data_IF_491231920533
#
_entry.id   IF_491231920533
#
_cell.length_a   1.000
_cell.length_b   1.000
_cell.length_c   1.000
_cell.angle_alpha   90.00
_cell.angle_beta   90.00
_cell.angle_gamma   90.00
#
_symmetry.space_group_name_H-M   'P 1'
#
loop_
_entity.id
_entity.type
_entity.pdbx_description
1 polymer ?
#
# COMPACT_ATOMS: atom_id res chain seq x y z
N UNK A 1 24.59 15.77 4.79
CA UNK A 1 24.26 13.93 4.63
C UNK A 1 24.58 13.60 3.08
N UNK A 2 25.65 12.61 3.30
CA UNK A 2 25.95 12.28 1.66
C UNK A 2 25.26 11.79 0.06
N UNK A 3 25.77 12.13 -0.75
CA UNK A 3 24.84 11.72 -1.95
C UNK A 3 24.55 9.72 -1.86
N UNK A 4 25.52 9.31 -1.27
CA UNK A 4 25.86 7.96 -1.69
C UNK A 4 24.80 7.34 -0.23
N UNK A 5 24.37 7.42 0.87
CA UNK A 5 23.25 7.59 1.64
C UNK A 5 22.15 7.17 0.69
N UNK A 6 21.75 8.09 -0.58
CA UNK A 6 20.32 8.33 -1.27
C UNK A 6 20.38 7.11 -1.66
N UNK A 7 21.67 6.81 -2.99
CA UNK A 7 21.49 5.77 -3.40
C UNK A 7 21.34 4.54 -2.88
N UNK A 8 22.12 4.56 -1.19
CA UNK A 8 22.19 3.26 -0.88
C UNK A 8 20.27 2.94 -0.61
N UNK A 9 19.85 3.67 -0.24
CA UNK A 9 18.12 3.79 0.23
C UNK A 9 17.10 3.49 -1.09
N UNK A 10 17.86 3.79 -2.68
CA UNK A 10 16.74 3.37 -3.76
C UNK A 10 17.29 2.22 -4.14
N UNK A 11 18.39 1.78 -4.22
CA UNK A 11 18.92 0.63 -4.09
C UNK A 11 17.67 -0.96 -2.95
N UNK A 12 18.11 0.23 -2.01
CA UNK A 12 17.58 -1.01 -1.47
C UNK A 12 15.38 -1.40 -1.34
N UNK A 13 15.01 0.10 -1.62
CA UNK A 13 13.88 -0.07 -2.21
C UNK A 13 13.26 -0.60 -3.31
N UNK A 14 14.15 -0.49 -4.54
CA UNK A 14 14.05 -1.26 -5.40
C UNK A 14 14.41 -2.91 -5.19
N UNK A 15 14.98 -3.55 -4.16
CA UNK A 15 14.67 -5.03 -3.68
C UNK A 15 13.79 -4.89 -3.31
N UNK A 16 13.31 -4.27 -2.29
CA UNK A 16 12.36 -4.73 -1.55
C UNK A 16 11.06 -4.91 -2.23
N UNK A 17 10.98 -4.11 -3.22
CA UNK A 17 10.06 -3.86 -3.92
C UNK A 17 9.67 -4.77 -5.10
N UNK A 18 10.92 -5.38 -5.71
CA UNK A 18 11.03 -6.95 -6.51
C UNK A 18 10.47 -8.43 -5.33
N UNK A 19 10.84 -7.71 -4.88
CA UNK A 19 10.56 -9.25 -3.44
C UNK A 19 8.90 -9.01 -3.04
N UNK A 20 8.35 -7.70 -3.00
CA UNK A 20 6.91 -7.74 -2.65
C UNK A 20 6.28 -8.04 -3.88
N UNK A 21 6.87 -7.83 -5.48
CA UNK A 21 6.34 -8.40 -6.75
C UNK A 21 6.19 -9.86 -6.62
N UNK A 22 7.18 -10.20 -6.61
CA UNK A 22 7.24 -11.69 -6.75
C UNK A 22 6.68 -12.86 -5.21
N UNK A 23 6.50 -12.37 -4.11
CA UNK A 23 6.05 -12.72 -3.45
C UNK A 23 4.36 -12.94 -3.75
N UNK A 24 3.88 -11.34 -3.27
CA UNK A 24 2.40 -11.47 -3.92
C UNK A 24 1.70 -11.79 -5.09
N UNK A 25 2.94 -11.71 -5.85
CA UNK A 25 2.81 -12.17 -7.60
C UNK A 25 2.05 -13.89 -7.35
N UNK A 26 3.17 -14.29 -6.49
CA UNK A 26 3.24 -15.49 -6.21
C UNK A 26 1.93 -16.19 -5.59
N UNK A 27 1.37 -15.79 -4.70
CA UNK A 27 0.48 -16.03 -3.18
C UNK A 27 -1.08 -15.76 -4.33
N UNK A 28 -0.79 -14.64 -4.88
CA UNK A 28 -2.29 -14.55 -5.89
C UNK A 28 -2.10 -15.37 -6.65
N UNK A 29 -1.03 -16.22 -7.96
CA UNK A 29 -1.22 -17.06 -8.56
C UNK A 29 -1.61 -18.26 -7.73
N UNK A 30 -1.26 -19.11 -6.93
CA UNK A 30 -1.46 -19.70 -6.01
C UNK A 30 -3.32 -19.89 -6.06
N UNK A 31 -3.78 -18.67 -5.69
CA UNK A 31 -5.61 -18.67 -5.41
C UNK A 31 -6.28 -18.63 -7.03
N UNK A 32 -5.24 -18.21 -7.89
CA UNK A 32 -5.81 -18.18 -9.36
C UNK A 32 -6.01 -19.79 -10.18
N UNK A 33 -5.06 -20.44 -9.39
CA UNK A 33 -5.04 -22.31 -9.61
C UNK A 33 -5.74 -23.13 -8.54
N UNK A 34 -6.04 -22.83 -7.43
CA UNK A 34 -6.59 -23.24 -6.46
C UNK A 34 -8.17 -22.33 -5.80
N UNK A 35 -9.32 -22.97 -6.43
CA UNK A 35 -10.77 -22.44 -6.23
C UNK A 35 -11.57 -22.47 -5.25
N UNK A 36 -10.54 -23.63 -4.55
CA UNK A 36 -11.17 -24.12 -3.14
C UNK A 36 -10.50 -22.89 -1.49
N UNK A 37 -9.39 -22.21 -2.16
CA UNK A 37 -8.95 -21.01 -1.13
C UNK A 37 -9.78 -20.21 -1.18
N UNK A 38 -10.36 -19.56 -2.15
CA UNK A 38 -11.47 -18.69 -2.42
C UNK A 38 -12.40 -18.61 -1.61
N UNK A 39 -12.57 -19.97 -1.39
CA UNK A 39 -14.13 -20.18 0.03
C UNK A 39 -13.68 -20.10 1.66
N UNK A 40 -12.61 -20.08 1.89
CA UNK A 40 -12.12 -19.31 3.37
C UNK A 40 -11.82 -17.41 3.27
N UNK A 41 -12.94 -17.41 4.60
CA UNK A 41 -13.12 -16.17 4.82
C UNK A 41 -11.67 -15.16 5.11
N UNK A 42 -10.65 -15.54 5.82
CA UNK A 42 -9.96 -15.00 5.99
C UNK A 42 -9.07 -15.09 5.00
N UNK A 43 -9.13 -16.13 4.33
CA UNK A 43 -8.14 -15.76 2.54
C UNK A 43 -8.27 -15.37 1.62
N UNK A 44 -9.91 -14.69 1.89
CA UNK A 44 -10.01 -13.61 0.94
C UNK A 44 -9.12 -12.37 0.96
N UNK A 45 -9.20 -12.23 2.68
CA UNK A 45 -8.83 -10.81 3.08
C UNK A 45 -7.11 -10.97 2.46
N UNK A 46 -6.91 -11.82 2.67
CA UNK A 46 -5.30 -12.16 2.36
C UNK A 46 -4.97 -11.53 0.90
N UNK A 47 -5.84 -12.38 0.12
CA UNK A 47 -6.29 -12.16 -1.35
C UNK A 47 -5.81 -10.68 -1.82
N UNK A 48 -6.83 -9.90 -0.71
CA UNK A 48 -7.29 -9.03 -1.47
C UNK A 48 -5.86 -8.29 -0.55
N UNK A 49 -4.99 -7.95 0.29
CA UNK A 49 -3.90 -7.50 1.06
C UNK A 49 -2.63 -8.08 0.01
N UNK A 50 -2.25 -9.26 -0.55
CA UNK A 50 -1.62 -9.03 -1.97
C UNK A 50 -2.05 -8.83 -3.17
N UNK A 51 -3.33 -8.39 -3.45
CA UNK A 51 -3.61 -7.72 -4.53
C UNK A 51 -3.55 -6.24 -4.69
N UNK A 52 -3.66 -5.81 -3.11
CA UNK A 52 -3.13 -4.66 -2.58
C UNK A 52 -1.72 -3.91 -3.25
N UNK A 53 -1.07 -4.59 -2.50
CA UNK A 53 0.80 -4.77 -2.32
C UNK A 53 1.15 -5.02 -3.86
N UNK A 54 0.60 -5.89 -4.55
CA UNK A 54 1.21 -6.31 -5.93
C UNK A 54 0.64 -4.76 -6.77
N UNK A 55 -0.60 -3.96 -6.71
CA UNK A 55 -0.91 -3.02 -7.38
C UNK A 55 0.10 -1.60 -7.11
N UNK A 56 0.19 -1.68 -5.38
CA UNK A 56 0.91 -0.62 -5.36
C UNK A 56 2.30 -0.80 -5.50
N UNK A 57 3.33 -1.95 -5.47
CA UNK A 57 4.35 -2.32 -5.87
C UNK A 57 4.56 -1.83 -7.40
N UNK A 58 3.85 -2.21 -8.48
CA UNK A 58 3.48 -1.39 -9.91
C UNK A 58 3.46 0.08 -10.11
N UNK A 59 2.28 0.23 -9.46
CA UNK A 59 2.60 1.56 -9.59
C UNK A 59 3.77 2.53 -8.54
N UNK A 60 4.46 2.10 -7.67
CA UNK A 60 5.87 2.73 -7.36
C UNK A 60 7.26 2.27 -8.19
N UNK A 61 6.74 1.76 -8.90
CA UNK A 61 8.57 1.36 -9.88
C UNK A 61 7.96 2.25 -10.80
N UNK A 62 7.58 2.95 -11.66
CA UNK A 62 8.07 3.92 -12.64
C UNK A 62 8.60 5.44 -11.90
N UNK A 63 8.07 5.66 -10.28
CA UNK A 63 8.60 6.20 -9.62
C UNK A 63 10.34 6.51 -9.07
N UNK A 64 10.38 4.97 -8.34
CA UNK A 64 11.43 4.33 -8.16
C UNK A 64 12.79 4.73 -9.28
N UNK A 65 12.57 4.34 -11.21
CA UNK A 65 13.01 4.08 -11.79
C UNK A 65 13.47 5.64 -12.33
N UNK A 66 12.86 6.75 -11.90
CA UNK A 66 12.65 8.01 -12.66
C UNK A 66 13.78 8.52 -11.40
N UNK A 67 13.73 8.48 -10.10
CA UNK A 67 14.40 9.01 -9.34
C UNK A 67 15.97 8.08 -9.71
N UNK A 68 16.01 6.77 -10.12
CA UNK A 68 17.47 6.56 -10.39
C UNK A 68 18.04 7.15 -11.87
N UNK A 69 17.48 7.44 -12.91
CA UNK A 69 17.55 7.58 -13.85
C UNK A 69 18.46 9.23 -14.13
N UNK A 70 17.58 10.25 -13.17
CA UNK A 70 17.87 11.63 -12.72
C UNK A 70 18.93 11.69 -11.73
N UNK A 71 19.33 10.81 -11.07
CA UNK A 71 20.58 10.58 -10.25
C UNK A 71 21.55 11.02 -10.36
N UNK A 72 21.89 12.14 -9.74
CA UNK A 72 22.63 12.91 -9.92
C UNK A 72 23.79 13.48 -8.39
N UNK A 73 25.25 13.18 -8.16
CA UNK A 73 25.67 13.35 -6.55
C UNK A 73 26.04 14.96 -6.46
N UNK A 74 25.65 15.71 -7.61
CA UNK A 74 25.65 17.41 -7.29
C UNK A 74 24.62 18.11 -7.35
N UNK A 75 23.19 17.98 -8.04
CA UNK A 75 22.33 18.72 -7.94
C UNK A 75 21.30 17.64 -8.21
N UNK A 76 20.01 17.76 -6.70
CA UNK A 76 19.01 17.10 -6.61
C UNK A 76 17.76 17.78 -8.17
N UNK A 77 17.77 17.75 -9.21
CA UNK A 77 16.56 18.62 -10.53
C UNK A 77 15.87 17.71 -9.90
N UNK A 78 15.03 17.41 -8.67
CA UNK A 78 13.80 17.04 -8.78
C UNK A 78 12.26 18.12 -9.43
N UNK A 79 11.31 17.71 -10.04
CA UNK A 79 10.05 18.78 -9.83
C UNK A 79 9.70 18.24 -8.71
N UNK A 80 9.26 19.44 -7.72
CA UNK A 80 8.65 19.49 -6.93
C UNK A 80 7.09 18.48 -6.78
N UNK A 81 6.47 18.87 -7.81
CA UNK A 81 5.08 18.24 -8.19
C UNK A 81 4.99 17.23 -8.66
N UNK A 82 6.10 16.59 -8.76
CA UNK A 82 5.91 15.05 -9.07
C UNK A 82 6.40 14.19 -7.60
N UNK A 83 7.56 14.86 -6.79
CA UNK A 83 7.76 13.92 -5.75
C UNK A 83 6.73 13.95 -5.05
N UNK A 84 5.87 15.02 -4.68
CA UNK A 84 4.25 15.50 -3.78
C UNK A 84 3.43 14.30 -4.99
N UNK A 85 2.96 14.05 -6.15
CA UNK A 85 2.21 13.29 -6.55
C UNK A 85 2.74 12.07 -6.15
N UNK A 86 3.99 11.72 -6.40
CA UNK A 86 4.45 10.12 -6.13
C UNK A 86 3.94 9.93 -5.20
N UNK A 87 4.34 10.21 -3.91
CA UNK A 87 4.18 10.31 -2.03
C UNK A 87 2.76 10.07 -2.17
N UNK A 88 1.82 9.92 -2.78
CA UNK A 88 0.22 9.70 -2.23
C UNK A 88 0.24 8.46 -2.35
N UNK A 89 0.25 7.52 -3.55
CA UNK A 89 0.29 6.25 -3.74
C UNK A 89 0.75 5.44 -2.13
N UNK A 90 1.79 5.90 -1.80
CA UNK A 90 2.63 5.29 -0.56
C UNK A 90 1.63 5.55 0.47
N UNK A 91 1.46 6.95 1.43
CA UNK A 91 0.36 6.77 1.89
C UNK A 91 -0.61 6.37 1.96
N UNK A 92 -1.26 6.16 1.14
CA UNK A 92 -2.69 5.75 0.84
C UNK A 92 -2.52 3.83 1.12
N UNK A 93 -1.34 3.13 0.13
CA UNK A 93 -0.98 1.88 0.53
C UNK A 93 -0.93 1.59 2.09
N UNK A 94 -0.02 2.33 3.00
CA UNK A 94 -0.07 2.02 4.06
C UNK A 94 -1.56 1.90 5.08
N UNK A 95 -2.44 2.56 5.21
CA UNK A 95 -3.53 3.27 5.20
C UNK A 95 -4.56 1.76 4.77
N UNK A 96 -4.27 1.25 3.94
CA UNK A 96 -5.29 0.48 2.98
C UNK A 96 -4.71 -1.07 3.84
N UNK A 97 -3.05 -1.48 4.08
CA UNK A 97 -2.69 -2.43 4.49
C UNK A 97 -3.01 -2.72 6.25
N UNK A 98 -3.21 -1.73 6.68
CA UNK A 98 -3.32 -1.05 8.16
C UNK A 98 -4.68 -1.48 8.05
N UNK A 99 -5.49 -1.22 7.55
CA UNK A 99 -7.18 -1.49 7.55
C UNK A 99 -7.47 -3.05 7.43
N UNK A 100 -6.99 -3.48 5.98
CA UNK A 100 -6.44 -4.84 6.04
C UNK A 100 -6.51 -5.90 7.01
N UNK A 101 -5.32 -5.46 7.80
CA UNK A 101 -4.62 -6.02 8.61
C UNK A 101 -5.51 -6.80 10.38
N UNK A 102 -5.68 -5.32 10.40
CA UNK A 102 -6.92 -5.42 11.05
C UNK A 102 -7.93 -6.11 11.51
N UNK A 103 -8.64 -5.81 10.24
CA UNK A 103 -9.60 -6.61 9.37
C UNK A 103 -9.34 -8.25 9.46
N UNK A 104 -7.72 -8.63 9.09
CA UNK A 104 -7.73 -9.62 9.55
C UNK A 104 -7.53 -10.77 10.90
N UNK A 105 -7.40 -9.56 11.88
CA UNK A 105 -6.85 -9.84 12.72
C UNK A 105 -7.97 -10.23 13.88
N UNK A 106 -8.75 -8.87 13.76
CA UNK A 106 -10.38 -8.89 13.99
C UNK A 106 -11.15 -10.76 13.57
N UNK A 107 -11.12 -11.13 12.27
CA UNK A 107 -11.57 -12.42 11.86
C UNK A 107 -10.97 -13.37 12.67
N UNK A 108 -9.73 -13.55 12.80
CA UNK A 108 -9.03 -14.52 13.54
C UNK A 108 -9.55 -14.68 14.77
N UNK A 109 -9.87 -13.97 15.54
CA UNK A 109 -10.09 -13.56 16.90
C UNK A 109 -11.79 -14.38 17.45
N UNK A 110 -12.02 -15.05 18.36
CA UNK A 110 -13.16 -16.28 18.31
C UNK A 110 -14.00 -15.80 18.77
N UNK A 111 -14.28 -14.41 19.61
CA UNK A 111 -15.07 -14.00 19.86
C UNK A 111 -16.13 -13.37 18.28
N UNK A 112 -15.42 -12.56 17.76
CA UNK A 112 -16.10 -11.83 16.43
C UNK A 112 -16.24 -12.92 15.57
N UNK A 113 -15.57 -14.26 15.50
CA UNK A 113 -16.01 -14.93 14.78
C UNK A 113 -17.10 -15.75 14.72
N UNK A 114 -17.21 -15.22 16.79
CA UNK A 114 -18.75 -16.21 16.77
C UNK A 114 -19.96 -15.15 16.47
N UNK A 115 -20.28 -13.45 16.65
CA UNK A 115 -20.92 -12.41 16.36
C UNK A 115 -21.20 -12.47 14.62
N UNK A 116 -20.27 -12.83 13.73
CA UNK A 116 -19.84 -12.79 12.09
C UNK A 116 -20.46 -14.18 11.60
N UNK A 117 -20.74 -15.38 12.52
CA UNK A 117 -20.84 -16.26 11.92
C UNK A 117 -22.83 -16.02 11.38
N UNK A 118 -22.45 -15.81 9.88
CA UNK A 118 -24.14 -15.88 9.48
C UNK A 118 -24.24 -14.56 8.19
N UNK A 119 -23.13 -13.38 8.91
CA UNK A 119 -23.63 -12.40 7.70
C UNK A 119 -22.96 -12.43 6.36
N UNK A 120 -23.39 -11.39 5.28
CA UNK A 120 -22.46 -11.89 4.26
C UNK A 120 -21.53 -11.46 3.83
N UNK A 121 -20.44 -12.16 3.51
CA UNK A 121 -19.07 -11.97 3.59
C UNK A 121 -18.46 -11.25 2.65
N UNK A 122 -18.87 -11.03 1.69
CA UNK A 122 -18.47 -10.50 0.33
C UNK A 122 -18.86 -8.75 1.38
N UNK A 123 -20.20 -8.62 1.66
CA UNK A 123 -20.06 -6.90 2.28
C UNK A 123 -19.64 -6.48 2.79
N UNK A 124 -18.83 -7.47 3.78
CA UNK A 124 -17.29 -7.35 5.24
C UNK A 124 -16.26 -7.01 4.45
N UNK A 125 -16.06 -7.69 3.47
CA UNK A 125 -14.66 -7.54 2.62
C UNK A 125 -14.69 -6.06 1.76
N UNK A 126 -16.29 -6.21 1.20
CA UNK A 126 -16.07 -4.52 0.44
C UNK A 126 -16.13 -3.47 1.65
N UNK A 127 -17.10 -3.58 2.49
CA UNK A 127 -16.73 -2.25 3.61
C UNK A 127 -15.67 -2.63 4.21
N UNK A 128 -14.45 -3.60 4.92
CA UNK A 128 -12.90 -3.04 4.54
C UNK A 128 -12.30 -2.40 3.51
N UNK A 129 -12.66 -2.59 2.31
CA UNK A 129 -11.66 -1.72 1.29
C UNK A 129 -12.01 -0.35 1.30
N UNK A 130 -13.87 -0.53 1.12
CA UNK A 130 -14.20 1.24 1.33
C UNK A 130 -13.79 1.93 2.51
N UNK A 131 -13.85 1.26 3.76
CA UNK A 131 -13.33 2.04 4.54
C UNK A 131 -11.42 2.64 4.96
N UNK A 132 -10.25 1.44 4.06
CA UNK A 132 -9.54 1.73 3.09
C UNK A 132 -8.93 2.69 2.67
N UNK A 133 -10.20 3.15 1.61
CA UNK A 133 -9.87 3.99 0.73
C UNK A 133 -10.52 5.47 1.49
N UNK A 134 -11.49 5.71 1.80
CA UNK A 134 -12.18 6.48 2.92
C UNK A 134 -11.40 6.90 4.09
N UNK A 135 -10.14 6.60 4.44
CA UNK A 135 -9.63 6.88 5.33
C UNK A 135 -7.85 7.16 5.01
N UNK A 136 -7.36 6.20 3.64
CA UNK A 136 -6.70 6.91 2.61
C UNK A 136 -6.52 8.26 2.15
N UNK A 137 -7.80 8.59 1.24
CA UNK A 137 -8.56 10.04 0.71
C UNK A 137 -8.14 11.17 1.57
N UNK A 138 -8.87 10.69 3.50
CA UNK A 138 -8.64 11.60 4.32
C UNK A 138 -6.98 11.83 4.67
N UNK A 139 -6.45 11.33 4.53
CA UNK A 139 -5.10 11.37 5.18
C UNK A 139 -4.20 12.50 4.34
N UNK A 140 -4.68 11.95 2.57
CA UNK A 140 -4.07 12.88 1.24
C UNK A 140 -4.77 14.15 1.50
N UNK A 141 -5.86 14.55 1.62
CA UNK A 141 -6.35 15.54 2.22
C UNK A 141 -5.81 16.86 3.44
N UNK A 142 -5.32 15.00 4.39
CA UNK A 142 -4.96 15.89 5.74
C UNK A 142 -3.80 16.49 5.36
N UNK A 143 -2.88 16.03 4.51
CA UNK A 143 -0.98 16.15 4.33
C UNK A 143 -1.52 17.57 3.36
N UNK A 144 -2.45 17.76 2.27
CA UNK A 144 -2.45 18.72 1.38
C UNK A 144 -3.01 19.93 2.31
N UNK A 145 -3.86 19.69 3.21
CA UNK A 145 -4.19 21.04 4.39
C UNK A 145 -2.66 21.77 5.60
N UNK A 146 -2.18 20.10 5.57
CA UNK A 146 -1.03 20.52 6.66
C UNK A 146 -0.09 21.43 5.65
N UNK A 147 0.54 21.11 5.04
CA UNK A 147 1.34 21.57 3.70
C UNK A 147 0.79 23.13 3.29
N UNK A 148 -0.36 22.89 3.60
CA UNK A 148 -1.07 24.66 2.92
C UNK A 148 -0.91 25.37 4.66
N UNK A 149 -0.83 25.34 5.72
CA UNK A 149 -0.77 25.87 6.86
C UNK A 149 0.81 26.39 6.74
N UNK A 150 1.48 25.82 6.75
CA UNK A 150 3.01 25.94 6.69
C UNK A 150 3.23 27.00 5.96
N UNK A 151 2.55 26.72 4.03
CA UNK A 151 3.26 28.31 4.10
C UNK A 151 2.00 29.60 3.86
N UNK A 152 1.33 29.39 4.53
CA UNK A 152 0.61 30.50 5.39
C UNK A 152 1.16 31.08 6.14
N UNK A 153 1.82 30.20 7.47
CA UNK A 153 2.54 30.95 8.62
C UNK A 153 3.95 31.43 7.88
N UNK A 154 4.30 32.12 7.07
CA UNK A 154 5.76 32.52 6.84
C UNK A 154 5.32 33.72 5.91
#
# INVERSE_FOLDING_TARGET
MSAEYYLGVDISLISLQGLSIFGNGFIISLFFINKRLKRNMGLRLILLLCITDFAFAVTALPYIIHYLALWNPNYFDYSPIFIIVSSIPLLVQFKINLIITIAIAVDRHEIFRYFYRGKNHMKYVWGVLISGLLFGALDVILEFLHHRIQCSSI
#
